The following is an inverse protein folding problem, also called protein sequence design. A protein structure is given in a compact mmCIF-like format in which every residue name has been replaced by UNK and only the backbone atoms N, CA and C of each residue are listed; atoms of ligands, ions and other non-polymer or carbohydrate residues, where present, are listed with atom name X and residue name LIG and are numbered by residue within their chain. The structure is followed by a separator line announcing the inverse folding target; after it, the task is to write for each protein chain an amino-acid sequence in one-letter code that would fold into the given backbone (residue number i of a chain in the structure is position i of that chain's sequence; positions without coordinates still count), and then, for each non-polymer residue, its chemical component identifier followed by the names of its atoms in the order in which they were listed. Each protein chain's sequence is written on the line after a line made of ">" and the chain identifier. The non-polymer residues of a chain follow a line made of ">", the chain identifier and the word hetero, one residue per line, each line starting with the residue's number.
data_IF_212531711150
#
_entry.id   IF_212531711150
#
_cell.length_a   1.000
_cell.length_b   1.000
_cell.length_c   1.000
_cell.angle_alpha   90.00
_cell.angle_beta   90.00
_cell.angle_gamma   90.00
#
_symmetry.space_group_name_H-M   'P 1'
#
loop_
_entity.id
_entity.type
_entity.pdbx_description
1 polymer ?
#
# COMPACT_ATOMS: atom_id res chain seq x y z
N UNK A 1 -18.84 -11.87 -4.74
CA UNK A 1 -18.29 -12.83 -5.69
C UNK A 1 -16.70 -12.28 -6.12
N UNK A 2 -15.52 -13.32 -6.06
CA UNK A 2 -13.99 -13.23 -6.21
C UNK A 2 -13.94 -12.83 -7.47
N UNK A 3 -13.50 -12.07 -8.05
CA UNK A 3 -13.05 -12.37 -9.43
C UNK A 3 -12.09 -10.80 -9.31
N UNK A 4 -10.76 -11.13 -9.73
CA UNK A 4 -9.79 -10.70 -9.92
C UNK A 4 -9.48 -10.10 -11.23
N UNK A 5 -10.11 -8.68 -11.13
CA UNK A 5 -9.95 -8.72 -12.49
C UNK A 5 -8.60 -7.84 -13.35
N UNK A 6 -8.05 -8.58 -14.33
CA UNK A 6 -6.57 -8.59 -14.96
C UNK A 6 -6.91 -6.96 -15.84
N UNK A 7 -7.00 -6.24 -14.97
CA UNK A 7 -6.42 -4.88 -15.85
C UNK A 7 -5.22 -4.50 -16.52
N UNK A 8 -5.32 -4.18 -17.88
CA UNK A 8 -3.94 -4.17 -18.45
C UNK A 8 -3.28 -2.41 -18.02
N UNK A 9 -2.40 -2.75 -18.64
CA UNK A 9 -1.56 -1.32 -18.21
C UNK A 9 -1.63 0.03 -18.40
N UNK A 10 -2.85 -0.04 -19.50
CA UNK A 10 -3.42 1.30 -19.66
C UNK A 10 -4.27 1.74 -18.77
N UNK A 11 -4.83 0.61 -18.24
CA UNK A 11 -6.49 0.64 -17.35
C UNK A 11 -5.66 1.44 -15.84
N UNK A 12 -4.53 0.58 -15.73
CA UNK A 12 -4.07 0.84 -14.36
C UNK A 12 -3.30 2.58 -14.37
N UNK A 13 -2.91 3.43 -15.81
CA UNK A 13 -2.61 4.37 -15.43
C UNK A 13 -3.50 5.08 -15.55
N UNK A 14 -4.79 4.80 -16.14
CA UNK A 14 -6.55 5.62 -15.44
C UNK A 14 -7.32 5.60 -14.45
N UNK A 15 -7.02 4.59 -14.06
CA UNK A 15 -7.43 4.27 -12.14
C UNK A 15 -6.36 5.45 -11.46
N UNK A 16 -4.82 5.16 -11.92
CA UNK A 16 -4.40 5.90 -10.91
C UNK A 16 -4.56 7.47 -11.32
N UNK A 17 -4.78 8.13 -12.26
CA UNK A 17 -5.12 9.34 -12.84
C UNK A 17 -6.42 9.73 -12.18
N UNK A 18 -7.46 9.08 -12.23
CA UNK A 18 -8.29 9.00 -11.48
C UNK A 18 -8.48 9.25 -9.72
N UNK A 19 -8.07 8.38 -9.04
CA UNK A 19 -7.78 8.25 -7.76
C UNK A 19 -6.92 9.57 -7.29
N UNK A 20 -5.81 9.90 -8.22
CA UNK A 20 -5.06 11.07 -7.67
C UNK A 20 -5.69 11.90 -8.36
N UNK A 21 -6.99 12.22 -8.87
CA UNK A 21 -7.36 13.41 -8.64
C UNK A 21 -7.87 14.62 -7.58
N UNK A 22 -7.33 15.50 -7.39
CA UNK A 22 -6.82 16.13 -6.28
C UNK A 22 -8.68 16.80 -6.13
N UNK A 23 -9.54 17.02 -6.55
CA UNK A 23 -10.89 17.11 -6.69
C UNK A 23 -12.03 16.72 -5.50
N UNK A 24 -11.38 15.69 -5.43
CA UNK A 24 -12.02 14.90 -4.40
C UNK A 24 -13.00 13.85 -5.22
N UNK A 25 -13.20 13.96 -6.42
CA UNK A 25 -13.74 12.61 -7.18
C UNK A 25 -13.58 11.74 -6.99
N UNK A 26 -12.30 10.98 -6.29
CA UNK A 26 -12.49 9.49 -6.12
C UNK A 26 -13.01 8.98 -5.15
N UNK A 27 -13.95 9.64 -4.50
CA UNK A 27 -14.76 9.59 -3.21
C UNK A 27 -15.90 8.71 -3.61
N UNK A 28 -15.97 8.99 -5.30
CA UNK A 28 -17.10 8.48 -5.74
C UNK A 28 -17.36 6.97 -5.48
N UNK A 29 -15.60 6.82 -6.29
CA UNK A 29 -15.66 5.17 -6.08
C UNK A 29 -15.60 4.53 -4.29
N UNK A 30 -16.37 3.01 -4.30
CA UNK A 30 -16.45 2.49 -2.93
C UNK A 30 -15.10 2.60 -2.04
N UNK A 31 -15.36 2.56 -0.48
CA UNK A 31 -13.74 2.13 0.13
C UNK A 31 -13.32 1.44 0.10
N UNK A 32 -14.20 -0.18 0.24
CA UNK A 32 -13.99 -0.98 -0.24
C UNK A 32 -13.19 -1.55 -2.18
N UNK A 33 -13.66 -0.69 -2.99
CA UNK A 33 -13.04 -1.24 -4.16
C UNK A 33 -11.55 -0.13 -4.45
N UNK A 34 -11.48 1.19 -3.35
CA UNK A 34 -10.30 1.41 -3.24
C UNK A 34 -9.15 0.72 -2.63
N UNK A 35 -9.60 0.54 -1.66
CA UNK A 35 -8.72 -0.84 -0.62
C UNK A 35 -8.14 -1.89 -2.15
N UNK A 36 -9.37 -2.40 -2.45
CA UNK A 36 -8.71 -3.59 -3.67
C UNK A 36 -8.07 -3.13 -4.80
N UNK A 37 -8.15 -2.16 -5.30
CA UNK A 37 -6.69 -1.43 -6.52
C UNK A 37 -5.64 -1.55 -6.09
N UNK A 38 -5.23 -1.42 -4.07
CA UNK A 38 -3.94 -1.66 -3.97
C UNK A 38 -3.74 -2.80 -3.58
N UNK A 39 -4.88 -3.77 -3.46
CA UNK A 39 -3.99 -4.86 -2.82
C UNK A 39 -4.20 -5.80 -4.23
N UNK A 40 -4.82 -5.73 -5.36
CA UNK A 40 -4.35 -5.91 -6.58
C UNK A 40 -3.02 -5.80 -7.28
N UNK A 41 -3.26 -4.42 -7.61
CA UNK A 41 -1.96 -3.86 -7.95
C UNK A 41 -0.53 -3.99 -7.48
N UNK A 42 -0.19 -4.72 -6.01
CA UNK A 42 0.32 -5.35 -5.23
C UNK A 42 0.65 -6.75 -6.07
N UNK A 43 -0.31 -7.10 -5.54
CA UNK A 43 -0.33 -8.92 -6.31
C UNK A 43 0.39 -8.99 -7.54
N UNK A 44 -0.40 -8.24 -8.40
CA UNK A 44 0.87 -8.12 -10.27
C UNK A 44 1.86 -7.67 -10.00
N UNK A 45 2.37 -6.55 -8.94
CA UNK A 45 3.65 -6.13 -8.75
C UNK A 45 4.72 -7.40 -8.35
N UNK A 46 4.42 -8.10 -7.13
CA UNK A 46 5.21 -9.05 -6.60
C UNK A 46 5.13 -9.78 -7.97
N UNK A 47 4.00 -10.38 -8.73
CA UNK A 47 3.83 -11.30 -10.09
C UNK A 47 4.89 -10.62 -11.06
N UNK A 48 5.62 -9.46 -11.02
CA UNK A 48 6.08 -8.55 -12.30
C UNK A 48 4.95 -8.77 -13.37
N UNK A 49 4.10 -8.74 -13.21
CA UNK A 49 2.55 -8.23 -14.00
C UNK A 49 2.13 -6.95 -13.99
N UNK A 50 2.85 -5.78 -13.00
CA UNK A 50 2.77 -4.41 -13.14
C UNK A 50 4.05 -4.04 -12.32
N UNK A 51 4.49 -2.79 -13.70
CA UNK A 51 5.66 -1.97 -13.23
C UNK A 51 5.52 -1.58 -11.65
N UNK A 52 6.53 -1.38 -11.06
CA UNK A 52 6.99 -1.18 -9.45
C UNK A 52 6.65 0.70 -9.90
N UNK A 53 6.97 1.29 -10.42
CA UNK A 53 6.61 2.64 -11.16
C UNK A 53 4.82 2.75 -11.31
N UNK A 54 4.61 1.70 -11.71
CA UNK A 54 2.97 1.94 -11.95
C UNK A 54 2.20 1.52 -10.57
N UNK A 55 2.83 0.97 -9.97
CA UNK A 55 2.30 0.52 -8.51
C UNK A 55 2.61 1.72 -7.80
N UNK A 56 3.39 2.53 -7.70
CA UNK A 56 3.64 3.66 -6.86
C UNK A 56 2.96 4.99 -7.09
N UNK A 57 3.00 4.97 -8.21
CA UNK A 57 1.89 5.72 -9.09
C UNK A 57 0.68 5.67 -8.43
N UNK A 58 0.12 4.87 -8.66
CA UNK A 58 -1.20 4.38 -8.27
C UNK A 58 -1.31 4.63 -6.78
N UNK A 59 -0.67 3.84 -5.51
CA UNK A 59 -1.03 4.75 -4.06
C UNK A 59 -0.42 6.00 -3.96
N UNK A 60 -0.39 7.24 -4.39
CA UNK A 60 -0.23 8.41 -4.57
C UNK A 60 -1.34 9.11 -3.50
N UNK A 61 -2.80 8.51 -4.18
CA UNK A 61 -3.89 9.03 -3.96
C UNK A 61 -4.02 8.83 -2.47
N UNK A 62 -3.08 7.99 -1.78
CA UNK A 62 -3.19 7.65 -0.44
C UNK A 62 -2.93 8.79 0.48
N UNK A 63 -2.35 9.57 -0.02
CA UNK A 63 -1.98 11.23 0.90
C UNK A 63 -3.08 11.76 0.60
N UNK A 64 -4.14 11.93 -0.26
CA UNK A 64 -5.49 12.83 0.16
C UNK A 64 -6.57 11.66 1.00
N UNK A 65 -6.07 9.96 1.29
CA UNK A 65 -7.40 9.44 1.85
C UNK A 65 -7.26 9.76 3.29
N UNK A 66 -8.24 9.21 4.40
CA UNK A 66 -8.65 9.17 5.69
C UNK A 66 -9.19 8.13 5.86
N UNK A 67 -9.55 7.28 5.24
CA UNK A 67 -10.34 5.84 5.46
C UNK A 67 -9.41 4.60 5.89
N UNK A 68 -9.59 4.48 7.30
CA UNK A 68 -8.68 3.04 7.23
C UNK A 68 -8.69 2.22 6.68
N UNK A 69 -9.80 1.36 5.92
CA UNK A 69 -9.89 0.45 5.42
C UNK A 69 -8.77 0.76 4.15
N UNK A 70 -9.01 1.73 3.39
CA UNK A 70 -8.35 1.92 2.24
C UNK A 70 -6.95 2.19 2.51
N UNK A 71 -6.66 2.77 3.62
CA UNK A 71 -4.91 2.29 4.14
C UNK A 71 -4.59 0.73 4.63
N UNK A 72 -5.09 -0.29 4.95
CA UNK A 72 -5.23 -1.36 5.21
C UNK A 72 -3.97 -2.09 4.13
N UNK A 73 -4.50 -2.73 3.11
CA UNK A 73 -3.80 -2.71 2.37
C UNK A 73 -2.17 -2.42 2.16
N UNK A 74 -1.88 -1.05 1.80
CA UNK A 74 -0.62 -0.76 2.12
C UNK A 74 -0.21 -0.93 3.41
N UNK A 75 -0.04 -1.01 4.35
CA UNK A 75 0.49 -1.44 5.59
C UNK A 75 0.99 -2.93 5.52
N UNK A 76 0.07 -3.72 5.15
CA UNK A 76 0.35 -5.12 4.79
C UNK A 76 1.30 -4.76 3.50
N UNK A 77 1.44 -4.23 3.00
CA UNK A 77 2.49 -4.00 1.84
C UNK A 77 4.10 -3.51 2.70
N UNK A 78 3.87 -2.49 3.57
CA UNK A 78 4.81 -2.31 4.53
C UNK A 78 5.36 -3.29 5.31
N UNK A 79 4.34 -3.99 5.72
CA UNK A 79 4.84 -4.91 6.58
C UNK A 79 5.35 -6.34 5.78
N UNK A 80 5.26 -6.35 4.68
CA UNK A 80 5.66 -7.32 3.56
C UNK A 80 7.33 -6.84 3.63
N UNK A 81 7.11 -5.62 3.22
CA UNK A 81 8.84 -5.03 2.81
C UNK A 81 9.50 -5.34 4.21
N UNK A 82 9.20 -4.61 5.38
CA UNK A 82 9.92 -4.68 6.14
C UNK A 82 10.77 -5.86 6.52
N UNK A 83 10.10 -7.04 5.86
CA UNK A 83 10.70 -8.73 6.25
C UNK A 83 11.78 -8.88 5.39
N UNK A 84 11.98 -7.75 4.14
CA UNK A 84 12.63 -7.81 2.58
C UNK A 84 14.00 -7.38 3.45
N UNK A 85 13.58 -6.41 4.41
CA UNK A 85 15.07 -5.67 4.35
C UNK A 85 15.59 -5.94 5.60
N UNK A 86 17.12 -6.77 5.48
CA UNK A 86 17.58 -7.25 6.52
C UNK A 86 18.33 -5.96 7.54
N UNK A 87 17.89 -5.71 8.55
CA UNK A 87 18.16 -4.81 9.54
C UNK A 87 19.45 -5.42 9.94
N UNK A 88 20.05 -4.57 10.06
CA UNK A 88 22.17 -5.16 10.49
C UNK A 88 20.94 -5.83 11.75
N UNK A 89 22.21 -6.43 12.91
CA UNK A 89 21.99 -6.87 14.09
C UNK A 89 22.16 -5.83 14.67
N UNK A 90 23.55 -4.35 14.44
CA UNK A 90 23.20 -3.44 15.11
C UNK A 90 21.89 -2.48 15.21
N UNK A 91 21.09 -2.49 14.07
CA UNK A 91 19.61 -1.72 14.48
C UNK A 91 18.53 -2.54 15.23
N UNK A 92 18.60 -4.21 15.02
CA UNK A 92 17.72 -4.46 16.16
C UNK A 92 18.08 -4.05 17.38
N UNK A 93 19.60 -4.41 17.93
CA UNK A 93 20.51 -4.06 19.37
C UNK A 93 19.26 -2.55 19.55
N UNK A 94 19.85 -1.76 18.95
CA UNK A 94 19.28 -0.44 18.80
C UNK A 94 17.52 -0.74 19.29
N UNK A 95 17.01 -0.95 18.36
CA UNK A 95 15.52 -1.12 18.45
C UNK A 95 14.70 -1.64 19.83
N UNK A 96 15.66 -2.79 20.56
CA UNK A 96 15.34 -3.54 21.47
C UNK A 96 15.97 -2.79 22.92
N UNK A 97 16.77 -1.85 22.67
CA UNK A 97 17.41 -1.09 23.56
C UNK A 97 16.23 0.17 23.96
N UNK A 98 15.66 0.88 22.80
CA UNK A 98 14.69 1.95 22.28
C UNK A 98 13.21 1.33 23.18
N UNK A 99 12.70 0.12 22.88
CA UNK A 99 11.79 -0.77 23.55
C UNK A 99 11.88 -0.56 25.07
N UNK A 100 13.00 -1.58 25.55
CA UNK A 100 12.98 -1.84 27.09
C UNK A 100 13.56 -0.47 27.43
N UNK A 101 13.77 0.30 27.26
CA UNK A 101 13.80 2.04 27.56
C UNK A 101 12.55 2.86 27.94
N UNK A 102 11.84 2.71 27.04
CA UNK A 102 10.42 2.80 26.75
C UNK A 102 9.41 2.12 27.79
N UNK A 103 9.26 1.29 28.63
CA UNK A 103 9.19 0.99 29.78
C UNK A 103 7.79 0.87 30.07
N UNK A 104 6.82 0.28 28.79
CA UNK A 104 5.68 -0.04 29.58
C UNK A 104 5.60 -1.85 29.38
N UNK A 105 5.54 -1.62 30.96
CA UNK A 105 5.30 -3.24 31.96
C UNK A 105 4.45 -3.88 31.31
N UNK A 106 4.23 -5.28 30.57
CA UNK A 106 3.47 -6.42 30.71
C UNK A 106 4.06 -7.28 31.37
#
# INVERSE_FOLDING_TARGET
>A
GYYRIKYDSITWGNIAKYLNDTAGDYKSISVINRAKFIDDAFHLMMNRELDVSAFWNLTKFLSQETNFVVWYPMIKVFEYMSNLIPLSREEIEVADIMVTSNGYYI
#
